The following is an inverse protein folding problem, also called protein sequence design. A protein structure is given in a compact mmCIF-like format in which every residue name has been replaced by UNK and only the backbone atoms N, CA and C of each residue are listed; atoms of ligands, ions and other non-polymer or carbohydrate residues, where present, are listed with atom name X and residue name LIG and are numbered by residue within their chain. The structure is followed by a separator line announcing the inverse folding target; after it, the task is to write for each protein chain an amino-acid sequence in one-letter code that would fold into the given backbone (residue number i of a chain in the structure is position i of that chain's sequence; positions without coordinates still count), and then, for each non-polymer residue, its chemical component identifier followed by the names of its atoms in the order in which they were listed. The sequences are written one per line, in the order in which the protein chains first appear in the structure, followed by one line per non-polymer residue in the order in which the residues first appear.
data_IF_224574878285
#
_entry.id   IF_224574878285
#
_cell.length_a   1.000
_cell.length_b   1.000
_cell.length_c   1.000
_cell.angle_alpha   90.00
_cell.angle_beta   90.00
_cell.angle_gamma   90.00
#
_symmetry.space_group_name_H-M   'P 1'
#
loop_
_entity.id
_entity.type
_entity.pdbx_description
1 polymer ?
#
# COMPACT_ATOMS: atom_id res chain seq x y z
N UNK A 1 3.05 9.73 -12.06
CA UNK A 1 3.93 8.62 -12.48
C UNK A 1 2.70 7.50 -12.66
N UNK A 2 2.69 6.69 -13.48
CA UNK A 2 1.82 5.29 -12.17
C UNK A 2 2.48 4.38 -12.10
N UNK A 3 2.57 4.68 -10.41
CA UNK A 3 3.13 3.53 -9.39
C UNK A 3 2.23 2.11 -9.12
N UNK A 4 0.90 2.34 -9.46
CA UNK A 4 0.19 1.14 -9.42
C UNK A 4 0.92 0.00 -10.28
N UNK A 5 1.77 -0.11 -11.46
CA UNK A 5 2.46 -0.97 -12.26
C UNK A 5 3.48 -1.53 -11.53
N UNK A 6 3.25 -2.72 -11.87
CA UNK A 6 4.02 -3.57 -11.25
C UNK A 6 4.50 -5.04 -12.73
N UNK A 7 6.05 -5.23 -12.82
CA UNK A 7 6.40 -6.27 -13.68
C UNK A 7 6.11 -7.64 -13.25
N UNK A 8 4.48 -7.73 -13.96
CA UNK A 8 4.68 -9.38 -13.96
C UNK A 8 5.91 -10.51 -13.68
N UNK A 9 6.80 -10.47 -14.28
CA UNK A 9 7.93 -11.12 -13.99
C UNK A 9 8.28 -10.99 -12.05
N UNK A 10 7.84 -10.50 -11.52
CA UNK A 10 8.27 -9.88 -10.05
C UNK A 10 7.61 -10.59 -9.70
N UNK A 11 6.04 -11.55 -9.85
CA UNK A 11 4.68 -12.41 -9.44
C UNK A 11 5.28 -13.87 -9.50
N UNK A 12 4.64 -14.67 -8.87
CA UNK A 12 5.18 -15.69 -8.41
C UNK A 12 4.23 -16.29 -9.33
N UNK A 13 4.44 -17.48 -10.04
CA UNK A 13 3.34 -18.20 -11.17
C UNK A 13 1.93 -18.46 -10.57
N UNK A 14 1.83 -18.40 -9.17
CA UNK A 14 0.67 -18.58 -8.59
C UNK A 14 -0.10 -17.13 -8.61
N UNK A 15 0.81 -15.83 -7.99
CA UNK A 15 0.17 -14.81 -7.76
C UNK A 15 -0.40 -14.04 -8.73
N UNK A 16 -1.40 -13.86 -8.52
CA UNK A 16 -2.46 -12.46 -8.92
C UNK A 16 -2.65 -11.26 -8.16
N UNK A 17 -2.42 -10.32 -9.31
CA UNK A 17 -2.96 -8.66 -9.18
C UNK A 17 -4.31 -8.51 -8.22
N UNK A 18 -4.19 -7.86 -7.59
CA UNK A 18 -5.93 -7.36 -6.39
C UNK A 18 -5.57 -5.96 -6.90
N UNK A 19 -6.65 -5.05 -5.84
CA UNK A 19 -6.66 -3.73 -6.41
C UNK A 19 -5.60 -3.13 -5.61
N UNK A 20 -4.94 -1.79 -6.21
CA UNK A 20 -4.23 -1.10 -6.27
C UNK A 20 -4.88 0.49 -5.91
N UNK A 21 -4.20 1.15 -4.77
CA UNK A 21 -4.59 2.51 -4.57
C UNK A 21 -3.30 3.61 -4.79
N UNK A 22 -3.36 4.67 -5.33
CA UNK A 22 -2.46 5.73 -5.39
C UNK A 22 -2.71 7.15 -4.70
N UNK A 23 -1.70 8.17 -4.41
CA UNK A 23 -2.19 9.26 -3.68
C UNK A 23 -1.11 9.33 -3.23
N UNK A 24 -1.00 10.56 -1.82
CA UNK A 24 0.35 10.99 -1.10
C UNK A 24 0.23 10.27 0.03
N UNK A 25 1.62 9.43 0.22
CA UNK A 25 1.91 9.06 1.71
C UNK A 25 2.14 10.29 2.44
N UNK A 26 1.68 9.93 3.57
CA UNK A 26 2.37 10.93 4.78
C UNK A 26 2.92 10.55 5.56
N UNK A 27 4.60 10.69 5.53
CA UNK A 27 5.50 10.20 5.83
C UNK A 27 6.76 10.52 6.20
N UNK A 28 7.63 10.89 7.43
CA UNK A 28 8.49 11.68 7.36
C UNK A 28 9.83 10.58 7.02
N UNK A 29 10.67 11.45 5.67
CA UNK A 29 11.81 10.86 5.65
C UNK A 29 12.78 12.34 5.69
N UNK A 30 14.18 12.69 6.84
CA UNK A 30 14.48 14.20 6.95
C UNK A 30 13.76 14.93 7.30
N UNK A 31 13.20 15.44 5.79
CA UNK A 31 13.02 16.94 6.05
C UNK A 31 11.38 17.14 4.99
N UNK A 32 11.22 16.03 4.37
CA UNK A 32 10.36 15.57 3.69
C UNK A 32 9.25 15.18 4.38
N UNK A 33 7.70 15.36 4.27
CA UNK A 33 6.98 14.69 4.84
C UNK A 33 5.65 13.60 4.39
N UNK A 34 5.94 14.61 2.94
CA UNK A 34 4.71 13.51 1.74
C UNK A 34 5.33 13.48 0.83
N UNK A 35 5.09 12.12 -0.03
CA UNK A 35 5.46 11.56 -1.53
C UNK A 35 4.70 11.12 -2.24
N UNK A 36 4.63 11.10 -3.23
CA UNK A 36 3.18 10.09 -4.40
C UNK A 36 4.04 8.80 -4.18
N UNK A 37 2.88 7.53 -3.80
CA UNK A 37 2.79 6.64 -3.43
C UNK A 37 1.94 5.62 -3.63
N UNK A 38 1.73 4.25 -4.25
CA UNK A 38 1.28 3.26 -4.42
C UNK A 38 0.82 2.21 -3.44
N UNK A 39 -0.60 1.55 -3.19
CA UNK A 39 -0.30 -0.16 -2.28
C UNK A 39 -1.01 -0.66 -3.61
N UNK A 40 -0.05 -1.92 -3.75
CA UNK A 40 -0.49 -2.66 -4.77
C UNK A 40 -0.67 -4.18 -4.36
N UNK A 41 -2.25 -4.82 -3.92
CA UNK A 41 -2.29 -5.66 -3.70
C UNK A 41 -2.01 -7.04 -4.79
N UNK A 42 -1.67 -8.25 -4.01
CA UNK A 42 -2.22 -9.48 -5.02
C UNK A 42 -2.33 -10.93 -3.89
N UNK A 43 -2.30 -12.15 -4.52
CA UNK A 43 -2.62 -12.86 -3.68
C UNK A 43 -2.04 -13.21 -2.71
N UNK A 44 -0.71 -12.54 -2.58
CA UNK A 44 0.41 -13.50 -1.74
C UNK A 44 0.51 -11.88 -0.59
N UNK A 45 0.68 -10.98 -1.18
CA UNK A 45 1.26 -9.71 -0.74
C UNK A 45 1.24 -8.22 -1.21
N UNK A 46 1.18 -7.56 -0.46
CA UNK A 46 1.48 -5.96 -0.32
C UNK A 46 2.67 -5.19 -0.78
N UNK A 47 2.56 -4.75 -2.16
CA UNK A 47 3.62 -3.86 -2.57
C UNK A 47 3.37 -2.50 -2.19
N UNK A 48 4.61 -1.81 -1.67
CA UNK A 48 4.28 -0.08 -1.39
C UNK A 48 5.33 0.53 -2.34
N UNK A 49 5.15 1.28 -3.33
CA UNK A 49 5.83 1.87 -4.19
C UNK A 49 5.43 3.25 -4.17
N UNK A 50 6.90 4.01 -3.76
CA UNK A 50 7.08 5.63 -3.53
C UNK A 50 7.62 6.17 -4.68
N UNK A 51 7.53 7.01 -4.75
CA UNK A 51 8.62 8.40 -5.50
C UNK A 51 9.15 8.90 -4.87
N UNK A 52 10.74 8.72 -4.90
CA UNK A 52 11.43 9.53 -3.87
C UNK A 52 12.65 10.71 -4.42
N UNK A 53 11.59 11.54 -5.29
CA UNK A 53 12.53 12.28 -6.28
C UNK A 53 13.33 11.92 -7.02
N UNK A 54 13.07 11.13 -7.96
CA UNK A 54 14.05 10.61 -9.15
C UNK A 54 14.05 9.17 -8.74
N UNK A 55 14.51 8.90 -7.24
CA UNK A 55 14.50 7.44 -6.90
C UNK A 55 12.82 6.59 -6.47
N UNK A 56 12.54 5.45 -7.17
CA UNK A 56 11.83 4.56 -6.83
C UNK A 56 11.71 3.69 -5.95
N UNK A 57 11.44 3.81 -4.37
CA UNK A 57 11.56 3.10 -3.15
C UNK A 57 10.67 2.13 -3.71
N UNK A 58 10.69 0.55 -3.01
CA UNK A 58 9.92 -0.66 -3.59
C UNK A 58 9.44 -1.21 -1.59
N UNK A 59 8.81 -1.49 -1.21
CA UNK A 59 8.89 -2.06 -0.31
C UNK A 59 7.52 -3.11 -0.09
N UNK A 60 8.03 -4.25 0.46
CA UNK A 60 7.36 -5.42 0.43
C UNK A 60 6.14 -5.70 1.81
N UNK A 61 5.33 -6.32 2.14
CA UNK A 61 4.98 -6.27 3.00
C UNK A 61 4.01 -7.90 3.28
N UNK A 62 4.13 -8.56 4.05
CA UNK A 62 2.83 -9.56 3.98
C UNK A 62 1.85 -9.24 4.70
N UNK A 63 1.02 -9.76 4.58
CA UNK A 63 -0.11 -9.76 5.05
C UNK A 63 -0.21 -9.75 5.83
N UNK A 64 0.42 -10.61 6.86
CA UNK A 64 0.35 -11.14 8.48
C UNK A 64 1.39 -9.97 9.23
N UNK A 65 1.62 -9.15 8.40
CA UNK A 65 2.41 -7.98 8.77
C UNK A 65 1.63 -6.62 8.98
N UNK A 66 0.14 -6.69 8.34
CA UNK A 66 -0.59 -5.94 8.54
C UNK A 66 -1.86 -6.08 9.66
N UNK A 67 -2.07 -5.51 10.72
CA UNK A 67 -3.00 -5.13 11.27
C UNK A 67 -4.29 -4.88 10.68
N UNK A 68 -4.74 -3.98 10.28
CA UNK A 68 -5.76 -3.66 9.11
C UNK A 68 -5.59 -2.25 8.39
N UNK A 69 -5.97 -2.67 7.15
CA UNK A 69 -6.52 -1.50 6.41
C UNK A 69 -7.80 -0.65 6.79
N UNK A 70 -8.06 0.81 6.71
CA UNK A 70 -9.18 1.47 6.95
C UNK A 70 -9.42 3.22 6.50
N UNK A 71 -10.29 3.86 6.22
CA UNK A 71 -10.27 5.18 6.17
C UNK A 71 -10.91 5.39 7.37
N UNK A 72 -10.21 6.58 7.96
CA UNK A 72 -10.23 7.65 8.96
C UNK A 72 -10.58 8.92 8.50
N UNK A 73 -11.66 9.43 8.42
CA UNK A 73 -11.77 11.17 7.60
C UNK A 73 -11.67 10.78 5.98
N UNK A 74 -10.30 11.25 5.53
CA UNK A 74 -10.29 11.41 3.97
C UNK A 74 -9.38 10.45 4.27
N UNK A 75 -8.24 9.87 5.03
CA UNK A 75 -6.99 8.95 4.89
C UNK A 75 -7.46 7.78 5.15
N UNK A 76 -6.44 6.89 4.05
CA UNK A 76 -6.22 5.44 4.27
C UNK A 76 -5.06 5.38 5.02
N UNK A 77 -5.56 4.39 6.11
CA UNK A 77 -4.55 4.08 7.23
C UNK A 77 -4.24 2.50 7.11
N UNK A 78 -3.14 2.46 6.79
CA UNK A 78 -2.51 1.36 6.87
C UNK A 78 -1.65 1.02 8.27
N UNK A 79 -2.35 -0.30 8.81
CA UNK A 79 -1.65 -0.41 10.62
C UNK A 79 -0.80 -1.23 10.56
N UNK A 80 0.34 -1.06 11.15
CA UNK A 80 1.48 -2.31 11.54
C UNK A 80 1.42 -3.08 12.89
N UNK A 81 2.27 -3.91 13.01
CA UNK A 81 2.49 -4.37 14.26
C UNK A 81 2.50 -3.47 15.38
N UNK A 82 2.78 -3.86 16.63
CA UNK A 82 3.39 -2.85 17.83
C UNK A 82 4.85 -1.86 17.45
N UNK A 83 4.92 -1.25 17.53
CA UNK A 83 6.46 -0.28 17.38
C UNK A 83 7.13 -0.11 15.91
N UNK A 84 6.25 -0.46 14.65
CA UNK A 84 5.86 -0.36 13.34
C UNK A 84 5.44 1.12 12.83
N UNK A 85 4.50 1.43 13.87
CA UNK A 85 3.37 2.46 13.53
C UNK A 85 2.25 2.37 12.42
N UNK A 86 1.68 3.53 11.75
CA UNK A 86 0.80 3.26 10.70
C UNK A 86 1.29 4.17 9.61
N UNK A 87 1.04 4.15 8.54
CA UNK A 87 1.44 4.78 7.56
C UNK A 87 -0.17 5.49 6.82
N UNK A 88 -0.17 6.62 6.46
CA UNK A 88 -1.57 7.31 6.09
C UNK A 88 -1.26 7.84 4.15
N UNK A 89 -2.39 7.33 3.63
CA UNK A 89 -2.29 7.62 2.18
C UNK A 89 -3.35 9.03 1.99
N UNK A 90 -3.26 10.03 1.76
CA UNK A 90 -4.11 10.83 1.06
C UNK A 90 -4.54 11.13 0.49
N UNK A 91 -5.46 12.16 -0.62
CA UNK A 91 -5.27 12.72 -2.06
C UNK A 91 -5.32 11.19 -2.95
N UNK A 92 -6.25 10.93 -2.82
CA UNK A 92 -5.98 9.37 -3.81
C UNK A 92 -6.60 10.00 -4.70
N UNK A 93 -5.67 9.79 -6.21
CA UNK A 93 -5.87 9.80 -7.44
C UNK A 93 -6.34 8.90 -8.27
N UNK A 94 -6.36 7.71 -8.08
CA UNK A 94 -6.32 6.85 -8.58
C UNK A 94 -6.44 4.84 -7.71
N UNK A 95 -7.52 4.34 -8.10
CA UNK A 95 -8.18 3.32 -7.65
C UNK A 95 -9.19 3.41 -6.43
N UNK A 96 -10.23 2.25 -5.84
CA UNK A 96 -11.15 2.55 -5.13
C UNK A 96 -10.10 2.25 -3.75
N UNK A 97 -10.06 3.15 -2.88
CA UNK A 97 -9.75 2.44 -0.83
C UNK A 97 -10.64 1.69 -0.29
N UNK A 98 -11.94 2.00 -0.76
CA UNK A 98 -13.10 0.28 -0.26
C UNK A 98 -12.11 -1.31 -0.91
N UNK A 99 -12.33 -0.84 -2.35
CA UNK A 99 -12.00 -2.33 -2.77
C UNK A 99 -11.14 -3.03 -2.37
N UNK A 100 -10.38 -2.11 -1.90
CA UNK A 100 -8.57 -2.12 -1.42
C UNK A 100 -8.50 -2.69 -0.24
N UNK A 101 -9.55 -1.88 0.72
CA UNK A 101 -9.45 -1.84 2.02
C UNK A 101 -10.36 -3.64 2.30
N UNK A 102 -10.95 -3.97 1.85
CA UNK A 102 -12.07 -5.24 1.54
C UNK A 102 -10.94 -6.27 1.21
N UNK A 103 -10.22 -6.02 0.35
CA UNK A 103 -9.41 -6.91 -0.58
C UNK A 103 -8.60 -7.02 0.63
N UNK A 104 -7.63 -6.32 1.24
CA UNK A 104 -6.53 -6.38 2.70
C UNK A 104 -7.25 -7.24 3.58
N UNK A 105 -8.53 -6.67 3.93
CA UNK A 105 -9.21 -7.26 5.03
C UNK A 105 -9.60 -8.37 5.24
N UNK A 106 -10.21 -9.08 3.38
CA UNK A 106 -10.04 -10.36 3.24
C UNK A 106 -9.05 -11.36 3.42
N UNK A 107 -7.64 -10.69 3.72
CA UNK A 107 -6.38 -11.44 3.63
C UNK A 107 -5.76 -11.60 5.07
N UNK A 108 -6.64 -10.65 6.23
CA UNK A 108 -6.29 -10.73 7.48
C UNK A 108 -7.06 -11.73 8.48
N UNK A 109 -8.13 -12.15 7.66
CA UNK A 109 -8.96 -13.04 8.22
C UNK A 109 -8.99 -14.67 7.73
N UNK A 110 -7.94 -15.34 8.23
CA UNK A 110 -7.37 -16.34 7.66
C UNK A 110 -7.29 -16.96 9.26
N UNK A 111 -8.55 -17.97 9.17
CA UNK A 111 -8.95 -19.20 10.00
C UNK A 111 -8.29 -19.78 10.19
#
# INVERSE_FOLDING_TARGET
MDLTVIDENELYPTEKTGPAVQGTLLYKVGNQTEFEGAYITTTERMIMNVDMNDESYKRVFSYQDIVKAYMEKEALFLEFPEGMGKIAMVNITKGSSEEFIEFVSSKLQTD
#
